data_IF_196567641630
#
_entry.id   IF_196567641630
#
_cell.length_a   1.000
_cell.length_b   1.000
_cell.length_c   1.000
_cell.angle_alpha   90.00
_cell.angle_beta   90.00
_cell.angle_gamma   90.00
#
_symmetry.space_group_name_H-M   'P 1'
#
loop_
_entity.id
_entity.type
_entity.pdbx_description
1 polymer ?
#
# COMPACT_ATOMS: atom_id res chain seq x y z
N UNK A 1 0.52 -17.89 46.63
CA UNK A 1 1.87 -18.58 45.72
C UNK A 1 2.53 -17.62 45.04
N UNK A 2 3.72 -17.62 45.34
CA UNK A 2 4.57 -16.84 44.76
C UNK A 2 4.57 -17.46 42.56
N UNK A 3 3.67 -16.64 41.98
CA UNK A 3 4.01 -17.38 40.36
C UNK A 3 5.23 -16.52 40.12
N UNK A 4 5.99 -16.99 39.74
CA UNK A 4 7.43 -16.36 39.45
C UNK A 4 7.29 -15.61 38.34
N UNK A 5 7.56 -14.59 38.81
CA UNK A 5 7.00 -13.30 37.65
C UNK A 5 8.01 -12.98 36.24
N UNK A 6 7.67 -13.04 35.11
CA UNK A 6 8.48 -13.22 34.09
C UNK A 6 8.95 -11.93 33.94
N UNK A 7 10.33 -12.09 33.30
CA UNK A 7 11.20 -11.06 33.02
C UNK A 7 10.51 -9.92 32.15
N UNK A 8 11.12 -8.69 32.41
CA UNK A 8 10.29 -7.22 31.78
C UNK A 8 10.81 -7.42 30.58
N UNK A 9 11.89 -7.52 30.02
CA UNK A 9 12.65 -8.08 28.67
C UNK A 9 11.96 -9.16 27.63
N UNK A 10 11.58 -10.34 28.47
CA UNK A 10 10.99 -11.39 27.68
C UNK A 10 9.68 -10.95 27.44
N UNK A 11 8.25 -10.17 28.33
CA UNK A 11 7.20 -9.84 28.17
C UNK A 11 7.29 -8.97 26.86
N UNK A 12 7.83 -8.16 27.26
CA UNK A 12 8.28 -6.89 25.86
C UNK A 12 8.52 -7.61 24.40
N UNK A 13 9.84 -8.69 24.60
CA UNK A 13 9.69 -9.49 23.25
C UNK A 13 8.39 -10.40 22.88
N UNK A 14 7.62 -11.05 23.90
CA UNK A 14 7.21 -11.46 23.40
C UNK A 14 5.53 -10.94 22.73
N UNK A 15 5.30 -9.22 23.48
CA UNK A 15 4.58 -8.77 23.24
C UNK A 15 4.68 -7.81 21.95
N UNK A 16 5.82 -7.88 21.73
CA UNK A 16 6.35 -7.29 20.25
C UNK A 16 6.36 -7.94 19.17
N UNK A 17 5.58 -9.54 19.41
CA UNK A 17 5.92 -10.90 18.36
C UNK A 17 4.45 -10.98 17.98
N UNK A 18 3.28 -10.65 19.50
CA UNK A 18 2.19 -10.98 19.46
C UNK A 18 1.23 -9.36 18.99
N UNK A 19 2.06 -8.29 19.14
CA UNK A 19 1.27 -7.06 18.62
C UNK A 19 1.73 -6.86 17.02
N UNK A 20 1.56 -7.59 16.47
CA UNK A 20 1.72 -7.92 15.10
C UNK A 20 0.39 -7.57 14.15
N UNK A 21 -0.55 -7.25 14.94
CA UNK A 21 -2.02 -6.98 14.38
C UNK A 21 -2.37 -5.96 13.70
N UNK A 22 -3.75 -5.59 13.80
CA UNK A 22 -4.04 -4.04 13.79
C UNK A 22 -4.16 -2.99 14.95
N UNK A 23 -3.35 -3.88 16.05
CA UNK A 23 -3.50 -3.11 17.06
C UNK A 23 -4.44 -3.58 18.65
N UNK A 24 -5.52 -4.79 17.77
CA UNK A 24 -6.53 -5.12 18.98
C UNK A 24 -5.63 -6.40 19.68
N UNK A 25 -4.60 -7.08 19.55
CA UNK A 25 -3.88 -7.59 20.44
C UNK A 25 -3.51 -6.57 21.56
N UNK A 26 -2.66 -5.80 21.37
CA UNK A 26 -1.86 -4.69 21.98
C UNK A 26 -3.12 -4.40 23.09
N UNK A 27 -4.32 -3.81 22.67
CA UNK A 27 -5.51 -3.70 23.24
C UNK A 27 -5.94 -4.79 24.35
N UNK A 28 -6.36 -5.37 24.20
CA UNK A 28 -6.37 -6.57 24.73
C UNK A 28 -5.69 -7.21 25.85
N UNK A 29 -3.96 -7.02 25.46
CA UNK A 29 -2.88 -7.26 26.49
C UNK A 29 -2.91 -6.42 27.42
N UNK A 30 -3.50 -5.05 27.04
CA UNK A 30 -3.47 -4.17 28.16
C UNK A 30 -4.68 -3.44 29.08
N UNK A 31 -5.74 -4.53 28.64
CA UNK A 31 -7.29 -5.01 29.77
C UNK A 31 -6.89 -6.17 30.78
N UNK A 32 -5.73 -7.16 29.99
CA UNK A 32 -5.17 -8.42 31.06
C UNK A 32 -4.76 -7.93 32.42
N UNK A 33 -3.81 -6.74 32.41
CA UNK A 33 -3.19 -7.05 33.71
C UNK A 33 -2.58 -5.36 33.80
N UNK A 34 -2.70 -4.29 34.74
CA UNK A 34 -1.81 -3.02 34.82
C UNK A 34 -0.78 -3.34 34.65
N UNK A 35 0.13 -4.35 35.01
CA UNK A 35 1.73 -3.98 34.52
C UNK A 35 2.00 -4.45 33.12
N UNK A 36 0.93 -5.10 32.45
CA UNK A 36 1.12 -5.35 30.96
C UNK A 36 0.74 -4.26 30.67
N UNK A 37 -0.31 -3.15 30.77
CA UNK A 37 -0.54 -1.69 30.14
C UNK A 37 0.64 -1.18 30.95
N UNK A 38 1.35 -1.00 31.87
CA UNK A 38 2.47 -0.31 31.84
C UNK A 38 3.88 -0.43 30.66
N UNK A 39 3.75 -2.09 31.16
CA UNK A 39 5.13 -2.59 29.97
C UNK A 39 4.94 -1.97 28.50
N UNK A 40 3.58 -1.93 27.82
CA UNK A 40 3.57 -1.67 26.64
C UNK A 40 3.32 -0.22 26.41
N UNK A 41 3.00 0.16 27.19
CA UNK A 41 2.73 2.25 27.11
C UNK A 41 4.34 2.28 27.11
N UNK A 42 5.29 1.79 27.75
CA UNK A 42 6.57 2.63 28.31
C UNK A 42 6.89 2.14 26.85
N UNK A 43 7.05 1.05 26.22
CA UNK A 43 7.76 0.53 25.33
C UNK A 43 7.64 1.08 23.55
N UNK A 44 6.11 1.26 23.73
CA UNK A 44 5.44 1.45 22.77
C UNK A 44 4.64 0.30 21.72
N UNK A 45 4.41 -0.74 21.90
CA UNK A 45 4.75 -2.21 21.65
C UNK A 45 3.62 -2.08 21.51
N UNK A 46 2.64 -2.02 21.96
CA UNK A 46 0.81 -1.90 21.39
C UNK A 46 0.65 -0.80 20.28
N UNK A 47 1.48 -0.22 20.04
CA UNK A 47 1.31 0.80 18.41
C UNK A 47 1.81 0.42 17.59
N UNK A 48 2.96 -1.02 17.61
CA UNK A 48 3.83 -0.89 16.68
C UNK A 48 3.19 -1.34 15.02
N UNK A 49 1.41 -2.10 15.42
CA UNK A 49 1.13 -2.06 14.16
C UNK A 49 -0.73 -1.12 14.05
N UNK A 50 -0.79 -0.61 13.31
CA UNK A 50 -2.17 0.22 13.85
C UNK A 50 -3.04 0.33 12.50
N UNK A 51 -4.09 -0.22 12.49
CA UNK A 51 -5.53 -0.14 11.37
C UNK A 51 -6.29 0.97 11.84
N UNK A 52 -6.46 2.19 11.05
CA UNK A 52 -7.47 3.24 11.17
C UNK A 52 -8.37 3.42 10.12
N UNK A 53 -9.42 3.40 10.44
CA UNK A 53 -10.67 3.18 9.02
C UNK A 53 -11.67 4.13 9.62
N UNK A 54 -11.93 4.87 8.70
CA UNK A 54 -12.66 6.28 8.66
C UNK A 54 -12.64 7.41 9.57
N UNK A 55 -12.90 8.49 9.08
CA UNK A 55 -12.78 9.94 9.60
C UNK A 55 -13.26 9.66 11.25
N UNK A 56 -14.00 9.25 12.24
CA UNK A 56 -14.24 9.00 13.34
C UNK A 56 -12.67 8.32 14.01
N UNK A 57 -12.79 6.98 13.37
CA UNK A 57 -11.55 6.73 14.16
C UNK A 57 -10.03 7.41 13.69
N UNK A 58 -9.81 7.92 12.65
CA UNK A 58 -8.67 8.74 12.18
C UNK A 58 -8.63 9.60 13.20
N UNK A 59 -9.76 10.77 14.16
CA UNK A 59 -9.69 11.88 15.16
C UNK A 59 -9.26 11.06 16.35
N UNK A 60 -9.93 9.63 17.00
CA UNK A 60 -9.46 9.27 17.71
C UNK A 60 -8.41 8.40 18.20
N UNK A 61 -7.69 8.22 16.96
CA UNK A 61 -6.43 7.85 17.14
C UNK A 61 -5.54 9.31 17.12
N UNK A 62 -5.59 10.34 16.69
CA UNK A 62 -5.06 11.31 16.11
C UNK A 62 -5.06 11.96 17.95
N UNK A 63 -6.80 11.88 18.62
CA UNK A 63 -6.37 12.30 19.65
C UNK A 63 -5.72 11.67 20.71
N UNK A 64 -5.30 10.29 20.78
CA UNK A 64 -4.90 9.33 21.76
C UNK A 64 -3.44 9.19 21.37
N UNK A 65 -2.59 9.50 20.17
CA UNK A 65 -1.41 9.93 19.98
C UNK A 65 -0.96 11.30 20.61
N UNK A 66 -1.49 12.43 20.46
CA UNK A 66 -1.19 13.67 21.31
C UNK A 66 -1.07 13.72 22.83
N UNK A 67 -2.29 12.93 23.62
CA UNK A 67 -2.11 12.39 24.59
C UNK A 67 -0.98 11.69 25.14
N UNK A 68 -0.25 10.88 24.78
CA UNK A 68 0.86 10.24 24.28
C UNK A 68 2.02 10.92 24.25
N UNK A 69 1.66 12.09 23.43
CA UNK A 69 2.98 13.17 23.46
C UNK A 69 2.89 14.24 24.72
N UNK A 70 1.83 14.54 24.81
CA UNK A 70 1.99 15.10 26.50
C UNK A 70 2.72 14.49 27.14
N UNK A 71 2.54 13.01 27.51
CA UNK A 71 2.98 12.29 29.01
C UNK A 71 4.43 11.51 28.26
N UNK A 72 5.17 12.19 27.05
CA UNK A 72 6.01 11.64 26.61
C UNK A 72 6.21 10.22 26.54
N UNK A 73 5.58 9.22 26.06
CA UNK A 73 5.11 8.19 26.04
C UNK A 73 5.63 7.77 24.77
N UNK A 74 6.44 6.92 24.27
CA UNK A 74 6.82 6.36 22.62
C UNK A 74 5.58 6.22 21.98
N UNK A 75 5.53 6.49 20.74
CA UNK A 75 4.82 6.55 19.71
C UNK A 75 5.36 5.94 18.25
N UNK A 76 5.86 4.93 18.37
CA UNK A 76 6.54 3.82 17.66
C UNK A 76 5.45 3.31 16.57
N UNK A 77 5.14 3.75 15.30
CA UNK A 77 4.21 2.75 14.83
C UNK A 77 5.26 2.25 13.83
N UNK A 78 5.07 0.80 13.69
CA UNK A 78 5.95 0.60 12.09
C UNK A 78 5.23 -0.18 11.26
N UNK A 79 4.09 -0.24 11.55
CA UNK A 79 2.88 -0.70 10.23
C UNK A 79 1.61 -0.11 10.10
N UNK A 80 0.76 1.10 9.50
CA UNK A 80 0.44 1.74 9.06
C UNK A 80 -0.84 1.43 8.58
N UNK A 81 -1.94 1.32 8.63
CA UNK A 81 -2.97 1.57 7.81
C UNK A 81 -3.99 2.22 8.16
N UNK A 82 -4.01 3.13 6.99
CA UNK A 82 -5.24 4.40 7.15
C UNK A 82 -6.25 4.56 5.68
N UNK A 83 -7.23 4.62 6.05
CA UNK A 83 -8.43 4.48 5.35
C UNK A 83 -9.24 5.75 5.42
N UNK A 84 -9.89 6.57 4.82
CA UNK A 84 -10.99 7.58 4.91
C UNK A 84 -11.99 6.69 4.91
N UNK A 85 -12.73 5.44 4.48
CA UNK A 85 -13.51 4.20 4.27
C UNK A 85 -14.11 3.98 6.19
N UNK A 86 -15.36 4.11 5.89
CA UNK A 86 -15.81 3.35 7.39
C UNK A 86 -15.96 1.91 7.01
N UNK A 87 -15.31 1.32 8.00
CA UNK A 87 -15.57 -0.20 8.11
C UNK A 87 -17.26 -0.74 7.89
N UNK A 88 -17.59 -1.68 7.43
CA UNK A 88 -19.59 -1.97 7.80
C UNK A 88 -18.97 -2.12 9.27
N UNK A 89 -20.37 -1.45 10.08
CA UNK A 89 -20.44 -2.07 11.29
C UNK A 89 -21.20 -3.33 11.35
N UNK A 90 -20.55 -4.24 12.01
CA UNK A 90 -21.50 -5.64 11.65
C UNK A 90 -22.31 -5.77 12.73
N UNK A 91 -23.43 -4.93 12.28
CA UNK A 91 -24.68 -4.63 12.75
C UNK A 91 -25.32 -5.76 13.79
N UNK A 92 -24.53 -6.13 15.01
CA UNK A 92 -25.42 -7.16 15.64
C UNK A 92 -26.78 -6.40 16.14
N UNK A 93 -27.11 -5.15 16.04
CA UNK A 93 -28.37 -4.81 16.65
C UNK A 93 -29.05 -4.43 15.32
N UNK A 94 -30.45 -4.39 15.56
CA UNK A 94 -31.77 -3.84 14.60
C UNK A 94 -31.90 -2.72 15.03
N UNK A 95 -30.95 -1.65 15.30
CA UNK A 95 -31.34 -0.49 15.66
C UNK A 95 -32.23 0.54 14.37
N UNK A 96 -33.09 0.72 14.05
CA UNK A 96 -33.97 1.34 13.21
C UNK A 96 -34.25 2.59 13.45
N UNK A 97 -33.21 3.11 13.56
CA UNK A 97 -33.25 4.44 14.12
C UNK A 97 -32.71 5.04 13.20
N UNK A 98 -33.26 5.62 11.81
CA UNK A 98 -32.43 6.14 10.34
C UNK A 98 -32.36 7.51 10.68
N UNK A 99 -31.73 8.27 11.33
CA UNK A 99 -31.33 9.27 12.12
C UNK A 99 -29.59 9.29 11.98
N UNK A 100 -28.91 9.82 11.78
CA UNK A 100 -27.27 10.61 11.32
C UNK A 100 -26.12 9.53 11.56
N UNK A 101 -26.26 9.40 10.35
CA UNK A 101 -24.93 9.28 9.36
C UNK A 101 -24.80 10.08 7.87
N UNK A 102 -25.31 11.11 8.24
CA UNK A 102 -24.74 11.86 7.20
C UNK A 102 -23.21 12.33 7.64
N UNK A 103 -22.20 11.10 7.52
CA UNK A 103 -20.74 11.67 7.84
C UNK A 103 -20.76 13.28 6.99
N UNK A 104 -20.51 14.30 7.29
CA UNK A 104 -20.55 15.16 6.66
C UNK A 104 -19.60 15.54 5.79
N UNK A 105 -19.89 15.66 4.77
CA UNK A 105 -18.80 15.62 3.08
C UNK A 105 -17.84 16.41 3.67
N UNK A 106 -17.57 17.18 4.70
CA UNK A 106 -16.45 18.06 5.14
C UNK A 106 -15.17 17.10 5.61
N UNK A 107 -16.12 16.13 6.67
CA UNK A 107 -15.03 15.10 6.97
C UNK A 107 -14.30 14.58 6.36
N UNK A 108 -14.93 14.32 4.97
CA UNK A 108 -13.99 13.75 4.07
C UNK A 108 -13.06 14.40 3.34
N UNK A 109 -13.42 15.85 3.59
CA UNK A 109 -12.56 16.61 3.03
C UNK A 109 -11.41 16.91 3.43
N UNK A 110 -11.41 16.93 4.50
CA UNK A 110 -10.47 16.54 6.05
C UNK A 110 -9.60 15.27 6.27
N UNK A 111 -9.81 14.46 5.18
CA UNK A 111 -9.13 13.33 5.75
C UNK A 111 -8.14 13.32 5.36
N UNK A 112 -7.23 13.84 4.14
CA UNK A 112 -5.94 13.67 3.94
C UNK A 112 -5.55 14.65 5.36
N UNK A 113 -6.00 16.30 6.03
CA UNK A 113 -5.47 16.92 6.77
C UNK A 113 -4.99 15.83 8.51
N UNK A 114 -6.17 14.78 8.27
CA UNK A 114 -6.03 13.83 9.78
C UNK A 114 -4.72 12.84 9.35
N UNK A 115 -4.26 12.51 8.42
CA UNK A 115 -3.74 11.55 7.57
C UNK A 115 -2.23 12.19 7.93
N UNK A 116 -1.77 13.58 7.43
CA UNK A 116 -0.81 14.48 7.97
C UNK A 116 -0.69 14.23 8.90
N UNK A 117 -1.69 14.78 10.15
CA UNK A 117 -1.58 15.00 11.22
C UNK A 117 -1.03 13.61 12.46
N UNK A 118 -1.94 12.53 11.51
CA UNK A 118 -0.69 11.17 12.40
C UNK A 118 0.00 11.07 12.27
N UNK A 119 0.47 11.21 10.84
CA UNK A 119 1.95 10.95 10.66
C UNK A 119 2.88 11.71 11.05
N UNK A 120 2.93 13.11 11.50
CA UNK A 120 3.53 13.76 12.00
C UNK A 120 3.63 13.40 13.57
N UNK A 121 2.15 12.99 14.13
CA UNK A 121 2.51 12.36 15.42
C UNK A 121 3.10 11.34 16.18
N UNK A 122 3.35 10.22 15.06
CA UNK A 122 4.03 9.48 15.40
C UNK A 122 5.62 9.67 15.12
N UNK A 123 6.35 8.90 15.48
CA UNK A 123 7.82 8.54 15.51
C UNK A 123 8.52 8.38 13.96
N UNK A 124 8.64 9.08 12.93
CA UNK A 124 8.68 9.31 11.56
C UNK A 124 9.82 7.58 11.51
N UNK A 125 10.92 7.89 11.88
CA UNK A 125 12.11 6.96 11.84
C UNK A 125 11.76 5.31 12.36
N UNK A 126 10.56 5.23 12.74
CA UNK A 126 9.81 3.83 13.22
C UNK A 126 8.94 3.13 11.65
N UNK A 127 8.28 4.45 11.38
CA UNK A 127 7.11 3.99 9.96
C UNK A 127 8.16 3.06 9.20
N UNK A 128 7.53 1.86 9.12
CA UNK A 128 8.01 0.98 7.97
C UNK A 128 7.25 0.78 6.81
N UNK A 129 6.06 0.56 6.84
CA UNK A 129 5.08 0.59 6.30
C UNK A 129 3.88 1.17 6.39
N UNK A 130 3.29 1.92 5.11
CA UNK A 130 2.66 2.76 5.47
C UNK A 130 0.90 2.13 3.97
N UNK A 131 -0.02 2.23 4.55
CA UNK A 131 -0.66 1.65 3.21
C UNK A 131 -1.68 3.01 3.30
N UNK A 132 -2.21 3.62 2.52
CA UNK A 132 -3.27 4.87 2.46
C UNK A 132 -4.17 4.30 1.36
N UNK A 133 -5.34 3.85 2.08
CA UNK A 133 -6.75 3.42 1.11
C UNK A 133 -8.11 4.82 1.29
N UNK A 134 -7.51 6.03 0.22
CA UNK A 134 -8.54 6.72 -0.05
C UNK A 134 -10.03 6.97 -0.75
N UNK A 135 -10.63 6.89 -0.72
CA UNK A 135 -12.10 6.70 -1.81
C UNK A 135 -13.02 8.64 -1.94
N UNK A 136 -11.65 9.51 -1.98
CA UNK A 136 -11.64 11.15 -2.23
C UNK A 136 -12.15 11.13 -3.25
N UNK A 137 -12.72 11.70 -3.85
CA UNK A 137 -13.07 12.99 -4.92
C UNK A 137 -11.86 13.54 -5.67
N UNK A 138 -11.49 14.01 -4.46
CA UNK A 138 -9.93 14.41 -5.41
C UNK A 138 -8.82 13.90 -5.37
N UNK A 139 -7.97 14.17 -6.28
CA UNK A 139 -6.62 13.65 -6.05
C UNK A 139 -5.49 13.59 -4.68
N UNK A 140 -4.93 12.66 -4.18
CA UNK A 140 -3.92 12.65 -3.04
C UNK A 140 -3.69 13.75 -3.23
N UNK A 141 -3.18 15.21 -2.41
CA UNK A 141 -2.21 16.09 -2.88
C UNK A 141 -0.66 15.62 -2.85
N UNK A 142 -0.37 14.20 -2.21
CA UNK A 142 0.84 14.14 -1.65
C UNK A 142 1.17 12.37 -1.50
N UNK A 143 2.05 11.66 -2.30
CA UNK A 143 2.34 10.22 -1.90
C UNK A 143 2.82 9.89 -0.68
N UNK A 144 4.19 10.77 -0.54
CA UNK A 144 4.72 11.12 0.97
C UNK A 144 4.51 12.35 1.41
N UNK A 145 3.70 12.39 2.48
CA UNK A 145 3.27 13.75 2.76
C UNK A 145 4.01 14.44 3.88
N UNK A 146 4.65 13.43 4.56
CA UNK A 146 5.91 13.94 5.44
C UNK A 146 7.30 13.10 5.33
N UNK A 147 8.36 13.66 5.71
CA UNK A 147 9.75 12.92 5.79
C UNK A 147 9.27 12.12 6.34
N UNK A 148 9.57 10.30 5.72
CA UNK A 148 9.25 9.07 6.37
C UNK A 148 11.05 8.39 6.10
N UNK A 149 12.01 8.62 7.07
CA UNK A 149 13.27 8.42 6.55
C UNK A 149 13.87 6.99 6.90
N UNK A 150 12.64 5.68 7.32
CA UNK A 150 12.83 4.53 7.82
C UNK A 150 11.42 3.86 6.96
N UNK A 151 10.79 4.42 5.63
CA UNK A 151 9.58 4.21 5.10
C UNK A 151 10.58 3.12 4.01
N UNK A 152 9.93 1.64 4.02
CA UNK A 152 10.71 0.44 3.19
C UNK A 152 9.45 0.24 1.91
N UNK A 153 7.96 0.06 2.35
CA UNK A 153 6.66 -0.01 1.38
C UNK A 153 5.93 0.59 2.04
N UNK A 154 5.14 1.38 0.76
CA UNK A 154 4.03 2.22 0.42
C UNK A 154 2.88 1.94 -0.52
N UNK A 155 1.86 1.43 0.19
CA UNK A 155 0.75 0.86 -0.81
C UNK A 155 -0.07 2.37 -0.65
N UNK A 156 -0.87 3.04 -1.79
CA UNK A 156 -1.53 4.15 -2.09
C UNK A 156 -2.98 3.28 -2.79
N UNK A 157 -3.72 3.51 -2.53
CA UNK A 157 -4.99 3.56 -3.12
C UNK A 157 -6.35 4.74 -3.38
N UNK A 158 -6.14 5.39 -4.72
CA UNK A 158 -7.15 6.49 -4.45
C UNK A 158 -7.07 7.83 -5.60
N UNK A 159 -7.65 8.58 -5.85
CA UNK A 159 -7.07 9.75 -6.97
C UNK A 159 -5.99 9.90 -6.96
N UNK A 160 -4.97 9.56 -7.67
CA UNK A 160 -3.22 10.38 -8.31
C UNK A 160 -3.24 10.80 -9.12
N UNK A 161 -2.86 12.05 -9.10
CA UNK A 161 -2.05 12.81 -10.46
C UNK A 161 -0.54 12.97 -10.53
N UNK A 162 -0.16 13.55 -11.70
CA UNK A 162 1.01 14.11 -11.69
C UNK A 162 1.47 15.31 -10.53
N UNK A 163 0.66 15.76 -10.13
CA UNK A 163 0.80 16.71 -8.43
C UNK A 163 0.96 16.09 -7.59
N UNK A 164 0.17 14.97 -7.24
CA UNK A 164 1.11 14.07 -6.21
C UNK A 164 2.10 13.25 -5.69
N UNK A 165 2.57 13.04 -7.11
CA UNK A 165 4.12 12.95 -7.35
C UNK A 165 5.19 13.71 -6.61
N UNK A 166 4.93 15.54 -7.62
CA UNK A 166 6.01 16.80 -7.61
C UNK A 166 5.67 17.46 -5.76
N UNK A 167 4.71 17.18 -5.52
CA UNK A 167 4.51 17.53 -3.61
C UNK A 167 4.78 16.14 -3.08
N UNK A 168 5.28 15.17 -3.48
CA UNK A 168 5.83 14.70 -2.28
C UNK A 168 7.16 14.78 -1.97
N UNK A 169 7.56 14.36 -0.67
CA UNK A 169 8.55 14.12 0.00
C UNK A 169 9.52 12.93 -0.68
N UNK A 170 10.52 12.61 -0.47
CA UNK A 170 11.25 12.16 -0.77
C UNK A 170 11.63 11.02 0.22
N UNK A 171 11.56 9.59 -0.36
CA UNK A 171 11.62 8.24 0.97
C UNK A 171 12.70 7.76 0.12
N UNK A 172 13.59 8.21 0.70
CA UNK A 172 14.94 7.46 0.35
C UNK A 172 15.16 5.49 0.63
N UNK A 173 14.14 5.21 1.61
CA UNK A 173 14.65 3.86 2.28
C UNK A 173 13.66 3.37 1.19
N UNK A 174 12.53 3.73 0.42
CA UNK A 174 11.44 2.88 -0.19
C UNK A 174 12.23 2.09 -0.77
N UNK A 175 11.80 0.86 -0.66
CA UNK A 175 12.21 -0.47 -1.94
C UNK A 175 10.67 -1.20 -2.28
N UNK A 176 9.40 -0.46 -1.98
CA UNK A 176 8.44 -1.01 -2.78
C UNK A 176 7.25 -0.39 -2.40
N UNK A 177 6.79 -0.13 -3.86
CA UNK A 177 5.93 0.70 -4.11
C UNK A 177 4.63 0.36 -4.87
N UNK A 178 3.44 0.17 -4.38
CA UNK A 178 2.36 -0.31 -4.87
C UNK A 178 0.83 0.77 -5.08
N UNK A 179 0.81 1.19 -6.15
CA UNK A 179 0.25 1.97 -6.74
C UNK A 179 -1.38 0.96 -6.70
N UNK A 180 -2.25 0.96 -6.19
CA UNK A 180 -3.46 -0.46 -6.10
C UNK A 180 -4.59 0.50 -7.12
N UNK A 181 -4.69 2.10 -6.46
CA UNK A 181 -5.96 2.20 -7.61
C UNK A 181 -5.33 4.12 -8.29
N UNK A 182 -5.61 4.61 -9.08
CA UNK A 182 -5.32 5.96 -9.52
C UNK A 182 -6.33 6.47 -10.65
N UNK A 183 -6.70 7.54 -10.84
CA UNK A 183 -7.09 8.29 -12.44
C UNK A 183 -6.37 7.55 -13.51
N UNK A 184 -4.76 8.58 -13.46
CA UNK A 184 -4.43 8.77 -14.43
C UNK A 184 -2.71 8.77 -13.99
N UNK A 185 -1.80 8.23 -14.30
CA UNK A 185 -0.59 8.60 -14.34
C UNK A 185 0.18 9.64 -14.96
N UNK A 186 1.20 10.42 -14.49
CA UNK A 186 2.05 11.33 -15.37
C UNK A 186 2.56 10.93 -16.14
N UNK A 187 3.08 11.35 -17.15
CA UNK A 187 3.27 11.25 -18.62
C UNK A 187 5.04 11.23 -18.51
N UNK A 188 5.41 11.82 -17.06
CA UNK A 188 7.18 12.01 -16.46
C UNK A 188 7.28 10.86 -15.60
N UNK A 189 6.37 10.00 -15.46
CA UNK A 189 6.24 8.77 -14.47
C UNK A 189 7.26 8.29 -13.94
N UNK A 190 8.31 7.90 -14.47
CA UNK A 190 9.62 7.13 -14.40
C UNK A 190 10.47 8.13 -13.86
N UNK A 191 10.24 9.51 -14.21
CA UNK A 191 11.20 10.57 -13.63
C UNK A 191 10.98 10.92 -11.79
N UNK A 192 9.29 11.30 -12.26
CA UNK A 192 8.55 11.36 -10.55
C UNK A 192 9.03 10.01 -10.13
N UNK A 193 9.16 8.85 -10.31
CA UNK A 193 9.24 7.72 -9.40
C UNK A 193 10.74 7.98 -8.65
N UNK A 194 11.65 8.26 -9.63
CA UNK A 194 12.97 8.35 -9.09
C UNK A 194 12.99 9.06 -8.56
N UNK A 195 12.60 10.52 -8.34
CA UNK A 195 12.77 11.40 -7.20
C UNK A 195 12.13 11.35 -5.86
N UNK A 196 11.24 10.95 -6.16
CA UNK A 196 10.28 10.61 -4.82
C UNK A 196 10.66 9.17 -3.97
N UNK A 197 11.76 7.94 -4.98
CA UNK A 197 11.91 6.62 -4.64
C UNK A 197 13.03 6.12 -5.28
N UNK A 198 14.10 6.60 -5.00
CA UNK A 198 15.42 6.47 -6.02
C UNK A 198 15.83 5.12 -5.71
N UNK A 199 16.01 4.47 -4.82
CA UNK A 199 16.17 3.31 -4.26
C UNK A 199 14.80 2.09 -4.53
N UNK A 200 13.64 3.06 -5.16
CA UNK A 200 12.90 1.15 -5.49
C UNK A 200 13.71 -0.04 -6.11
N UNK A 201 12.88 -1.00 -5.48
CA UNK A 201 13.08 -2.65 -5.78
C UNK A 201 12.20 -2.91 -6.76
N UNK A 202 10.79 -3.06 -6.38
CA UNK A 202 9.68 -3.17 -6.38
C UNK A 202 8.29 -2.06 -6.66
N UNK A 203 8.20 -2.53 -7.89
CA UNK A 203 6.78 -1.37 -8.21
C UNK A 203 5.59 -1.98 -8.62
N UNK A 204 4.68 -2.21 -7.93
CA UNK A 204 2.94 -2.20 -8.36
C UNK A 204 2.68 -1.20 -8.87
N UNK A 205 1.72 -1.40 -9.73
CA UNK A 205 1.01 -0.92 -10.57
C UNK A 205 -0.92 -1.91 -10.89
N UNK A 206 -1.73 -1.45 -9.43
CA UNK A 206 -2.79 -2.20 -9.78
C UNK A 206 -3.82 -0.96 -10.77
N UNK A 207 -4.98 -1.67 -11.41
CA UNK A 207 -6.01 -0.54 -11.54
C UNK A 207 -5.98 0.21 -13.02
N UNK A 208 -4.88 -0.27 -13.73
CA UNK A 208 -4.84 0.28 -15.32
C UNK A 208 -5.77 0.29 -16.18
N UNK A 209 -6.32 1.16 -16.27
CA UNK A 209 -7.32 1.42 -17.27
C UNK A 209 -7.19 1.65 -18.58
N UNK A 210 -8.22 2.41 -19.54
CA UNK A 210 -8.10 2.53 -21.09
C UNK A 210 -7.42 4.57 -20.75
N UNK A 211 -7.38 4.91 -19.73
CA UNK A 211 -6.58 6.36 -20.17
C UNK A 211 -4.86 6.41 -19.55
N UNK A 212 -4.55 5.22 -19.17
CA UNK A 212 -2.88 4.43 -19.30
C UNK A 212 -2.68 4.69 -20.43
N UNK A 213 -2.59 4.68 -21.61
CA UNK A 213 -2.01 4.61 -22.84
C UNK A 213 -0.22 4.85 -23.08
N UNK A 214 -0.31 6.32 -22.12
CA UNK A 214 1.12 6.88 -22.11
C UNK A 214 1.87 5.68 -21.42
N UNK A 215 1.38 5.68 -19.93
CA UNK A 215 2.20 4.59 -19.64
C UNK A 215 2.57 3.13 -19.80
N UNK A 216 1.30 2.79 -20.78
CA UNK A 216 1.75 1.38 -21.51
C UNK A 216 2.49 2.13 -22.68
N UNK A 217 2.82 2.65 -23.25
CA UNK A 217 3.87 3.25 -24.11
C UNK A 217 5.05 3.59 -23.63
N UNK A 218 4.86 3.96 -22.62
CA UNK A 218 6.33 4.14 -21.90
C UNK A 218 7.52 2.54 -21.66
N UNK A 219 6.05 2.28 -20.51
CA UNK A 219 6.47 0.23 -20.76
C UNK A 219 7.11 0.08 -21.73
N UNK A 220 6.87 0.28 -23.13
CA UNK A 220 7.78 -0.71 -24.23
C UNK A 220 8.98 -0.48 -24.23
N UNK A 221 9.62 1.25 -23.76
CA UNK A 221 10.64 1.81 -23.88
C UNK A 221 11.27 1.29 -22.83
N UNK A 222 10.60 -0.24 -21.34
CA UNK A 222 11.80 -1.17 -20.90
C UNK A 222 11.70 -1.87 -21.32
N UNK A 223 12.99 -1.75 -22.87
CA UNK A 223 13.59 -2.59 -23.17
C UNK A 223 14.54 -3.86 -21.84
N UNK A 224 14.48 -5.18 -22.33
CA UNK A 224 15.36 -5.86 -21.01
C UNK A 224 16.32 -6.01 -21.20
N UNK A 225 17.14 -5.95 -20.15
CA UNK A 225 18.73 -6.10 -20.12
C UNK A 225 19.11 -7.30 -20.45
N UNK A 226 19.51 -8.01 -21.26
CA UNK A 226 19.85 -8.95 -21.59
C UNK A 226 21.13 -9.51 -21.42
N UNK A 227 21.35 -10.10 -20.73
CA UNK A 227 22.65 -10.29 -20.05
C UNK A 227 23.26 -11.98 -21.23
N UNK A 228 23.74 -11.36 -22.22
CA UNK A 228 24.09 -12.55 -22.93
C UNK A 228 25.33 -13.60 -22.49
N UNK A 229 24.28 -14.96 -21.78
CA UNK A 229 25.41 -16.08 -21.37
C UNK A 229 26.09 -16.71 -22.83
N UNK A 230 26.89 -16.21 -22.70
CA UNK A 230 28.27 -16.93 -23.90
C UNK A 230 27.43 -16.48 -25.73
N UNK A 231 28.41 -14.93 -25.56
CA UNK A 231 29.43 -15.34 -27.43
C UNK A 231 29.85 -13.29 -27.10
N UNK A 232 30.84 -13.04 -26.98
CA UNK A 232 31.77 -11.70 -26.56
C UNK A 232 31.41 -11.33 -28.32
N UNK A 233 30.67 -10.86 -29.08
CA UNK A 233 30.61 -9.91 -30.10
C UNK A 233 30.29 -8.87 -29.79
N UNK A 234 31.68 -7.69 -29.82
CA UNK A 234 31.60 -6.56 -29.60
C UNK A 234 30.77 -5.10 -30.11
N UNK A 235 29.45 -5.94 -30.03
CA UNK A 235 28.46 -4.51 -30.20
C UNK A 235 27.49 -4.46 -29.06
N UNK A 236 28.68 -4.24 -27.86
CA UNK A 236 27.82 -4.02 -26.71
C UNK A 236 26.76 -2.52 -27.28
N UNK A 237 25.96 -2.63 -27.23
CA UNK A 237 24.89 -1.24 -27.66
C UNK A 237 24.27 -1.81 -26.26
N UNK A 238 25.00 -0.93 -25.17
CA UNK A 238 24.37 -0.90 -23.89
C UNK A 238 23.30 0.31 -24.18
N UNK A 239 21.62 -0.82 -23.78
CA UNK A 239 20.65 0.02 -23.87
C UNK A 239 20.20 1.09 -22.81
N UNK A 240 20.37 2.20 -22.94
CA UNK A 240 20.03 2.98 -21.80
C UNK A 240 18.31 2.80 -21.55
N UNK A 241 18.32 2.17 -20.61
CA UNK A 241 17.08 2.58 -19.82
C UNK A 241 15.90 3.83 -20.06
N UNK A 242 14.45 3.48 -20.04
CA UNK A 242 13.84 4.88 -20.17
C UNK A 242 14.59 5.74 -18.98
N UNK A 243 14.64 7.10 -20.00
CA UNK A 243 15.08 8.32 -18.79
C UNK A 243 14.50 8.68 -17.79
N UNK A 244 15.50 8.43 -16.88
CA UNK A 244 14.78 8.55 -15.12
C UNK A 244 14.23 7.32 -15.02
N UNK A 245 14.17 6.04 -15.09
CA UNK A 245 14.04 4.76 -14.59
C UNK A 245 15.19 4.68 -13.24
N UNK A 246 14.52 4.42 -12.13
CA UNK A 246 15.08 4.15 -10.84
C UNK A 246 16.27 2.97 -11.28
N UNK A 247 17.59 3.52 -11.03
CA UNK A 247 18.58 2.32 -11.51
C UNK A 247 18.37 0.93 -10.93
N UNK A 248 17.82 0.86 -9.33
CA UNK A 248 17.26 0.27 -8.25
C UNK A 248 16.22 -1.09 -8.68
N UNK A 249 15.98 -0.60 -10.22
CA UNK A 249 14.49 -1.12 -10.25
C UNK A 249 14.04 -2.62 -10.12
N UNK A 250 13.74 -3.71 -9.92
CA UNK A 250 13.84 -4.73 -10.27
C UNK A 250 12.98 -5.25 -10.53
N UNK A 251 11.61 -5.24 -9.83
CA UNK A 251 10.56 -5.57 -10.23
C UNK A 251 9.53 -4.79 -11.02
N UNK A 252 8.50 -5.26 -12.09
CA UNK A 252 7.22 -4.13 -12.00
C UNK A 252 5.93 -5.08 -12.22
N UNK A 253 5.52 -5.07 -11.11
CA UNK A 253 3.93 -6.04 -11.30
C UNK A 253 3.06 -4.76 -11.71
N UNK A 254 2.38 -5.30 -12.97
CA UNK A 254 1.10 -4.41 -13.34
C UNK A 254 -0.06 -5.44 -13.55
N UNK A 255 -0.95 -5.16 -12.07
CA UNK A 255 -2.46 -5.57 -11.88
C UNK A 255 -3.35 -4.58 -13.18
N UNK A 256 -4.17 -5.82 -13.36
CA UNK A 256 -5.65 -5.25 -14.00
C UNK A 256 -6.92 -4.92 -12.66
N UNK A 257 -7.51 -3.66 -13.10
CA UNK A 257 -8.50 -3.20 -12.15
C UNK A 257 -9.96 -4.16 -13.41
N UNK A 258 -10.45 -5.13 -12.38
CA UNK A 258 -11.29 -5.38 -13.24
C UNK A 258 -12.79 -4.62 -14.13
N UNK A 259 -12.97 -4.07 -14.96
CA UNK A 259 -13.78 -3.21 -15.25
C UNK A 259 -15.16 -2.70 -14.97
N UNK A 260 -15.46 -2.64 -13.82
CA UNK A 260 -16.91 -2.84 -13.03
C UNK A 260 -17.93 -1.77 -13.55
N UNK A 261 -16.81 -1.04 -13.86
CA UNK A 261 -17.85 0.63 -14.42
C UNK A 261 -18.20 0.58 -15.60
N UNK A 262 -17.56 -0.27 -15.95
CA UNK A 262 -18.05 -0.18 -17.82
C UNK A 262 -20.13 -1.01 -18.10
N UNK A 263 -20.73 -0.31 -18.18
CA UNK A 263 -22.12 -0.98 -17.97
C UNK A 263 -22.53 -1.04 -19.80
N UNK A 264 -21.43 -0.72 -20.62
CA UNK A 264 -21.60 -0.94 -21.91
C UNK A 264 -21.28 -2.96 -22.39
N UNK A 265 -22.27 -3.62 -21.97
CA UNK A 265 -21.87 -5.08 -22.16
C UNK A 265 -20.35 -5.71 -23.51
N UNK A 266 -20.28 -5.09 -24.32
CA UNK A 266 -19.36 -5.39 -24.95
C UNK A 266 -18.14 -4.84 -25.29
N UNK A 267 -17.70 -3.43 -24.94
CA UNK A 267 -16.32 -2.71 -25.22
C UNK A 267 -15.06 -2.64 -24.76
N UNK A 268 -15.23 -3.16 -23.22
CA UNK A 268 -14.82 -3.72 -22.30
C UNK A 268 -13.75 -5.19 -22.20
N UNK A 269 -14.87 -5.61 -22.45
CA UNK A 269 -13.88 -7.05 -22.94
C UNK A 269 -12.94 -7.05 -24.16
N UNK A 270 -13.27 -6.22 -25.28
CA UNK A 270 -12.25 -5.87 -26.41
C UNK A 270 -11.25 -5.63 -25.71
N UNK A 271 -11.22 -4.28 -24.89
CA UNK A 271 -10.52 -3.61 -24.27
C UNK A 271 -9.31 -4.38 -23.66
N UNK A 272 -9.35 -5.24 -22.68
CA UNK A 272 -8.87 -5.79 -22.07
C UNK A 272 -8.30 -7.01 -22.92
N UNK A 273 -9.09 -7.32 -23.60
CA UNK A 273 -8.22 -8.48 -24.85
C UNK A 273 -7.16 -7.68 -25.69
N UNK A 274 -7.43 -6.81 -26.31
CA UNK A 274 -6.23 -5.89 -26.63
C UNK A 274 -5.46 -5.51 -25.65
N UNK A 275 -5.25 -4.96 -24.32
CA UNK A 275 -4.28 -4.81 -23.47
C UNK A 275 -3.64 -6.08 -23.16
N UNK A 276 -4.31 -6.93 -22.35
CA UNK A 276 -3.92 -8.61 -22.73
C UNK A 276 -2.49 -8.84 -23.34
N UNK A 277 -3.17 -9.17 -25.04
CA UNK A 277 -2.57 -9.51 -25.65
C UNK A 277 -0.90 -7.94 -25.58
N UNK A 278 -1.18 -6.79 -25.77
CA UNK A 278 -0.34 -5.70 -25.88
C UNK A 278 0.73 -6.24 -24.88
N UNK A 279 0.25 -6.27 -23.64
CA UNK A 279 1.32 -6.42 -22.39
C UNK A 279 2.00 -8.02 -22.54
N UNK A 280 1.23 -9.01 -22.82
CA UNK A 280 1.81 -10.66 -23.26
C UNK A 280 2.90 -9.99 -24.39
N UNK A 281 2.67 -8.96 -25.60
CA UNK A 281 3.55 -9.04 -26.65
C UNK A 281 4.85 -8.23 -25.92
N UNK A 282 4.53 -7.07 -24.91
CA UNK A 282 5.52 -6.62 -24.69
C UNK A 282 6.61 -7.90 -23.60
N UNK A 283 5.65 -8.52 -22.64
CA UNK A 283 6.26 -9.54 -22.20
C UNK A 283 7.05 -10.63 -22.58
N UNK A 284 6.60 -10.93 -23.71
CA UNK A 284 7.32 -11.42 -25.14
C UNK A 284 8.78 -11.11 -25.31
N UNK A 285 8.51 -9.85 -25.99
CA UNK A 285 9.66 -8.45 -26.43
C UNK A 285 10.55 -8.78 -25.25
N UNK A 286 10.19 -8.77 -24.40
CA UNK A 286 10.97 -7.89 -22.80
C UNK A 286 11.72 -9.42 -22.54
N UNK A 287 11.38 -10.24 -23.15
CA UNK A 287 12.43 -11.72 -22.91
C UNK A 287 12.33 -12.24 -21.40
N UNK A 288 10.37 -11.51 -20.83
CA UNK A 288 10.21 -12.26 -19.22
C UNK A 288 10.41 -13.75 -19.25
N UNK A 289 10.96 -14.48 -18.92
CA UNK A 289 11.09 -15.72 -18.67
C UNK A 289 11.63 -16.20 -17.08
N UNK A 290 10.80 -16.80 -16.31
CA UNK A 290 10.20 -16.59 -14.81
C UNK A 290 11.55 -17.70 -14.66
N UNK A 291 13.12 -18.01 -15.08
CA UNK A 291 13.79 -18.76 -14.89
C UNK A 291 15.05 -18.23 -14.22
N UNK A 292 15.50 -16.78 -14.80
CA UNK A 292 16.71 -16.42 -14.83
C UNK A 292 16.95 -15.07 -13.69
N UNK A 293 17.30 -15.09 -12.84
CA UNK A 293 17.56 -14.42 -11.38
C UNK A 293 18.04 -13.27 -11.35
N UNK A 294 18.52 -12.77 -12.19
CA UNK A 294 18.62 -10.82 -12.34
C UNK A 294 17.66 -10.29 -13.51
N UNK A 295 17.25 -10.78 -14.14
CA UNK A 295 16.28 -9.75 -15.27
C UNK A 295 15.25 -9.07 -14.08
N UNK A 296 14.83 -7.72 -15.13
CA UNK A 296 13.70 -7.20 -14.51
C UNK A 296 12.17 -7.38 -15.05
N UNK A 297 11.29 -8.23 -14.26
CA UNK A 297 9.78 -9.03 -14.06
C UNK A 297 8.96 -8.53 -14.21
N UNK A 298 8.49 -8.07 -15.91
CA UNK A 298 7.25 -7.70 -16.13
C UNK A 298 6.02 -8.74 -15.55
N UNK A 299 5.55 -8.78 -14.29
CA UNK A 299 4.47 -9.89 -14.23
C UNK A 299 3.37 -9.23 -14.09
N UNK A 300 2.62 -9.80 -15.01
CA UNK A 300 0.81 -9.55 -15.39
C UNK A 300 0.28 -10.48 -14.40
N UNK A 301 -0.64 -9.74 -13.74
CA UNK A 301 -1.14 -10.18 -12.48
C UNK A 301 -3.06 -9.91 -12.84
N UNK A 302 -3.17 -11.12 -13.92
CA UNK A 302 -4.42 -11.05 -14.10
C UNK A 302 -5.64 -11.64 -13.24
N UNK A 303 -6.48 -11.40 -12.54
CA UNK A 303 -7.59 -11.70 -11.47
C UNK A 303 -8.21 -12.73 -12.32
N UNK A 304 -8.48 -14.13 -12.47
CA UNK A 304 -9.00 -14.60 -12.95
C UNK A 304 -10.14 -14.45 -12.81
N UNK A 305 -11.04 -13.93 -14.21
CA UNK A 305 -12.46 -13.75 -13.88
C UNK A 305 -13.22 -14.85 -14.12
N UNK A 306 -13.73 -14.66 -12.87
CA UNK A 306 -14.85 -15.55 -12.61
C UNK A 306 -16.17 -15.08 -12.94
N UNK A 307 -16.22 -14.75 -14.43
CA UNK A 307 -17.68 -14.11 -14.36
C UNK A 307 -18.67 -14.18 -13.90
N UNK A 308 -19.38 -14.89 -13.07
CA UNK A 308 -20.49 -15.19 -12.16
C UNK A 308 -19.96 -14.02 -10.65
N UNK A 309 -18.99 -12.96 -10.75
CA UNK A 309 -18.45 -12.28 -9.59
C UNK A 309 -19.75 -10.65 -9.53
N UNK A 310 -21.03 -10.41 -10.52
CA UNK A 310 -21.42 -9.37 -10.73
C UNK A 310 -22.65 -9.30 -9.56
N UNK A 311 -22.87 -10.58 -8.98
CA UNK A 311 -23.70 -10.18 -7.61
C UNK A 311 -23.64 -9.92 -6.43
N UNK A 312 -22.26 -10.04 -5.91
CA UNK A 312 -21.41 -9.72 -4.37
C UNK A 312 -21.27 -8.18 -4.47
N UNK A 313 -21.85 -7.39 -3.15
CA UNK A 313 -21.36 -5.35 -3.53
C UNK A 313 -19.58 -5.28 -4.01
N UNK A 314 -19.28 -4.87 -5.49
CA UNK A 314 -17.98 -4.84 -6.12
C UNK A 314 -17.29 -4.38 -4.60
N UNK A 315 -17.50 -3.25 -3.97
CA UNK A 315 -16.44 -2.37 -2.97
C UNK A 315 -16.56 -3.07 -1.81
N UNK A 316 -17.05 -4.07 -1.43
CA UNK A 316 -16.60 -5.12 0.06
C UNK A 316 -15.39 -5.95 -0.22
N UNK A 317 -15.85 -6.59 -1.57
CA UNK A 317 -14.46 -7.73 -1.94
C UNK A 317 -12.99 -6.92 -2.23
N UNK A 318 -13.35 -5.81 -3.04
CA UNK A 318 -12.28 -5.13 -2.70
C UNK A 318 -11.44 -4.77 -1.77
N UNK A 319 -11.93 -4.04 -0.60
CA UNK A 319 -12.06 -3.93 0.72
C UNK A 319 -11.36 -4.83 1.42
N UNK A 320 -12.39 -6.12 1.53
CA UNK A 320 -11.77 -7.37 1.73
C UNK A 320 -10.56 -7.67 1.17
N UNK A 321 -10.23 -7.66 0.19
CA UNK A 321 -8.91 -8.05 -0.61
C UNK A 321 -7.81 -7.40 -0.47
N UNK A 322 -8.14 -5.70 -0.13
CA UNK A 322 -6.71 -5.15 0.54
C UNK A 322 -6.77 -5.38 1.75
N UNK A 323 -7.52 -5.26 2.78
CA UNK A 323 -7.35 -5.66 3.95
C UNK A 323 -6.86 -7.46 4.23
N UNK A 324 -7.44 -8.03 3.23
CA UNK A 324 -5.96 -9.20 3.30
C UNK A 324 -4.91 -9.11 3.19
N UNK A 325 -4.91 -8.67 2.11
CA UNK A 325 -3.22 -8.32 1.77
C UNK A 325 -2.68 -7.68 2.56
N UNK A 326 -2.77 -6.95 3.51
CA UNK A 326 -2.20 -6.25 4.22
C UNK A 326 -2.12 -6.72 5.63
N UNK A 327 -3.13 -7.45 5.96
CA UNK A 327 -3.37 -8.52 7.27
C UNK A 327 -2.52 -9.78 6.77
N UNK A 328 -2.54 -10.42 5.68
CA UNK A 328 -1.24 -11.63 5.53
C UNK A 328 0.24 -10.77 5.42
N UNK A 329 0.11 -9.60 4.90
CA UNK A 329 1.80 -8.88 5.21
C UNK A 329 1.95 -8.90 6.53
N UNK A 330 0.67 -8.51 7.67
CA UNK A 330 1.75 -8.84 9.07
C UNK A 330 2.21 -9.88 9.85
N UNK A 331 1.14 -11.02 9.32
CA UNK A 331 0.83 -12.23 10.12
C UNK A 331 2.63 -13.19 9.44
N UNK A 332 3.29 -12.26 8.53
CA UNK A 332 4.40 -13.52 8.10
C UNK A 332 3.78 -14.30 7.21
N UNK A 333 2.71 -14.50 6.98
CA UNK A 333 2.32 -15.78 5.80
C UNK A 333 2.54 -15.15 5.02
N UNK A 334 3.75 -16.13 3.80
CA UNK A 334 4.60 -15.73 3.14
C UNK A 334 4.12 -14.51 1.93
N UNK A 335 5.02 -13.31 1.72
CA UNK A 335 4.69 -12.54 0.95
C UNK A 335 4.71 -13.09 -0.13
N UNK A 336 3.31 -12.43 -0.70
CA UNK A 336 2.86 -12.48 -2.31
C UNK A 336 3.96 -12.37 -3.24
N UNK A 337 4.88 -11.78 -2.58
CA UNK A 337 6.33 -11.16 -3.42
C UNK A 337 7.42 -12.32 -3.54
N UNK A 338 7.18 -13.36 -2.06
CA UNK A 338 8.07 -14.07 -2.63
C UNK A 338 7.41 -15.58 -3.29
N UNK A 339 6.39 -15.91 -3.57
CA UNK A 339 5.62 -17.20 -4.34
C UNK A 339 5.94 -16.63 -6.09
N UNK A 340 6.57 -16.40 -6.35
CA UNK A 340 7.08 -16.88 -7.46
C UNK A 340 8.52 -17.20 -8.21
#
# INVERSE_FOLDING_TARGET
>A
MYTPSLPQEILIRIFSFACTDTGTTGYSLSLVSKAFYHALRRTGVDLQSASVCGVTQMLKFAAMLERRKALREPRHVKNLYISDRELPKQSSSRSRGGGDFEICKTALEHSFSFLVFILNSISTSHLQRLTIDFEVVEALPSLVPILLPALEELTVSGPIDSSSFRNSHRAPSLKRLHIASHDSLPTDFWSAISYVSPNIVDLRISSIGREDTHFLHSLKQLKPYRHSAGDWSPLDQEFEPPRGTPKSLEQVIIGFAPCYRCSARGSSVRWYRSVDAQLRAISREVGLHPRTGKSRVITLDAPLLDMDYQKTGVDTDRRRWLWNQWSDGLNGKKHFWDDQ
#
